data_IF_005333268405
#
_entry.id   IF_005333268405
#
_cell.length_a   1.000
_cell.length_b   1.000
_cell.length_c   1.000
_cell.angle_alpha   90.00
_cell.angle_beta   90.00
_cell.angle_gamma   90.00
#
_symmetry.space_group_name_H-M   'P 1'
#
loop_
_entity.id
_entity.type
_entity.pdbx_description
1 polymer ?
#
# COMPACT_ATOMS: atom_id res chain seq x y z
N UNK A 1 5.98 17.14 4.26
CA UNK A 1 6.59 18.58 5.14
C UNK A 1 8.43 17.84 4.48
N UNK A 2 8.61 17.08 3.81
CA UNK A 2 9.31 17.80 2.51
C UNK A 2 9.10 18.73 1.30
N UNK A 3 8.09 18.39 0.31
CA UNK A 3 7.69 19.18 -0.54
C UNK A 3 5.93 19.86 0.04
N UNK A 4 5.82 20.17 0.97
CA UNK A 4 4.78 21.22 1.31
C UNK A 4 3.55 20.98 0.98
N UNK A 5 3.33 19.42 0.53
CA UNK A 5 1.76 19.24 -0.27
C UNK A 5 0.77 19.02 1.52
N UNK A 6 -0.08 19.32 0.85
CA UNK A 6 -1.43 19.24 1.91
C UNK A 6 -1.89 17.80 2.29
N UNK A 7 -2.05 17.48 3.39
CA UNK A 7 -2.48 15.85 3.51
C UNK A 7 -3.53 15.70 2.70
N UNK A 8 -4.55 16.33 2.87
CA UNK A 8 -6.23 15.98 2.05
C UNK A 8 -5.69 15.87 0.26
N UNK A 9 -4.53 17.13 0.32
CA UNK A 9 -4.19 16.39 -1.48
C UNK A 9 -3.32 15.26 -1.50
N UNK A 10 -2.46 15.02 -0.61
CA UNK A 10 -1.97 13.65 -1.36
C UNK A 10 -3.01 12.30 -1.17
N UNK A 11 -3.97 12.73 0.20
CA UNK A 11 -4.31 11.22 0.40
C UNK A 11 -5.38 11.11 -0.63
N UNK A 12 -6.36 11.75 -1.19
CA UNK A 12 -7.02 12.17 -2.37
C UNK A 12 -5.92 11.43 -3.45
N UNK A 13 -5.50 11.92 -3.98
CA UNK A 13 -4.26 11.57 -5.24
C UNK A 13 -4.04 9.66 -4.85
N UNK A 14 -3.39 9.81 -3.52
CA UNK A 14 -2.60 8.18 -3.45
C UNK A 14 -3.70 7.19 -3.13
N UNK A 15 -5.03 7.31 -2.57
CA UNK A 15 -6.10 6.15 -2.42
C UNK A 15 -7.00 6.30 -2.49
N UNK A 16 -7.58 7.67 -1.83
CA UNK A 16 -8.89 8.18 -1.18
C UNK A 16 -9.47 8.35 -2.75
N UNK A 17 -9.50 8.77 -3.38
CA UNK A 17 -10.45 8.84 -4.65
C UNK A 17 -10.97 7.82 -5.16
N UNK A 18 -10.96 6.75 -5.16
CA UNK A 18 -11.40 5.24 -5.54
C UNK A 18 -10.72 4.70 -7.12
N UNK A 19 -9.91 5.34 -7.58
CA UNK A 19 -8.92 5.97 -8.74
C UNK A 19 -8.29 4.53 -8.71
N UNK A 20 -7.39 3.90 -7.66
CA UNK A 20 -6.94 2.66 -7.48
C UNK A 20 -7.87 1.20 -7.62
N UNK A 21 -8.97 1.71 -7.69
CA UNK A 21 -10.15 0.68 -7.20
C UNK A 21 -10.72 -0.30 -8.62
N UNK A 22 -10.88 1.07 -9.73
CA UNK A 22 -10.84 0.99 -11.22
C UNK A 22 -9.89 0.82 -11.80
N UNK A 23 -8.85 1.08 -11.32
CA UNK A 23 -7.63 0.61 -11.60
C UNK A 23 -7.16 -1.00 -11.52
N UNK A 24 -7.57 -1.34 -10.53
CA UNK A 24 -7.17 -2.95 -10.06
C UNK A 24 -8.31 -3.73 -10.72
N UNK A 25 -9.84 -3.53 -10.76
CA UNK A 25 -10.53 -3.31 -11.89
C UNK A 25 -10.16 -4.11 -13.02
N UNK A 26 -10.01 -2.71 -14.00
CA UNK A 26 -8.99 -3.06 -15.24
C UNK A 26 -7.99 -4.25 -15.26
N UNK A 27 -7.21 -4.37 -14.16
CA UNK A 27 -6.08 -4.79 -14.40
C UNK A 27 -6.97 -6.78 -14.34
N UNK A 28 -7.99 -6.96 -13.27
CA UNK A 28 -8.66 -8.42 -13.40
C UNK A 28 -9.12 -8.68 -14.41
N UNK A 29 -9.37 -7.85 -15.08
CA UNK A 29 -10.96 -7.67 -16.42
C UNK A 29 -10.06 -8.06 -17.80
N UNK A 30 -8.59 -7.27 -17.43
CA UNK A 30 -8.36 -7.19 -19.23
C UNK A 30 -6.52 -7.39 -19.20
N UNK A 31 -6.09 -7.36 -17.67
CA UNK A 31 -4.63 -7.96 -17.82
C UNK A 31 -3.39 -6.64 -16.93
N UNK A 32 -2.03 -7.04 -16.53
CA UNK A 32 -1.78 -5.97 -15.50
C UNK A 32 -1.43 -4.64 -16.62
N UNK A 33 -0.85 -5.07 -17.67
CA UNK A 33 -0.20 -4.66 -18.67
C UNK A 33 -1.45 -3.75 -19.79
N UNK A 34 -2.13 -4.82 -19.92
CA UNK A 34 -3.42 -4.38 -20.98
C UNK A 34 -4.18 -2.79 -20.70
N UNK A 35 -5.00 -2.59 -19.26
CA UNK A 35 -5.05 -1.60 -18.39
C UNK A 35 -3.99 -0.56 -18.97
N UNK A 36 -3.76 -0.44 -19.07
CA UNK A 36 -2.40 0.78 -19.01
C UNK A 36 -3.15 1.41 -20.61
N UNK A 37 -3.60 1.03 -21.12
CA UNK A 37 -4.49 1.47 -22.74
C UNK A 37 -5.39 2.78 -22.11
N UNK A 38 -5.84 2.69 -20.54
CA UNK A 38 -6.61 3.76 -20.30
C UNK A 38 -6.02 5.14 -19.77
N UNK A 39 -5.02 4.85 -19.59
CA UNK A 39 -3.64 5.92 -18.87
C UNK A 39 -3.63 6.80 -20.18
N UNK A 40 -2.44 8.65 -19.66
CA UNK A 40 -2.36 9.20 -20.84
C UNK A 40 -0.65 8.27 -21.19
N UNK A 41 -0.32 8.91 -22.17
CA UNK A 41 1.47 8.38 -22.78
C UNK A 41 2.56 8.67 -21.38
N UNK A 42 2.17 10.44 -21.04
CA UNK A 42 3.03 9.94 -19.73
C UNK A 42 2.89 9.23 -18.80
N UNK A 43 1.79 8.30 -18.20
CA UNK A 43 1.73 7.80 -17.30
C UNK A 43 2.36 6.72 -17.52
N UNK A 44 2.05 5.76 -18.70
CA UNK A 44 2.44 4.88 -19.78
C UNK A 44 3.82 4.32 -19.59
N UNK A 45 4.49 5.42 -19.58
CA UNK A 45 6.16 5.72 -19.97
C UNK A 45 6.43 5.93 -18.48
N UNK A 46 5.72 6.68 -17.76
CA UNK A 46 6.63 6.70 -16.33
C UNK A 46 6.26 5.00 -15.38
N UNK A 47 5.43 4.71 -15.32
CA UNK A 47 4.94 3.38 -15.21
C UNK A 47 6.33 2.20 -15.73
N UNK A 48 6.01 2.03 -16.89
CA UNK A 48 6.89 1.19 -17.38
C UNK A 48 8.41 0.96 -16.86
N UNK A 49 9.02 2.20 -17.02
CA UNK A 49 10.14 2.54 -17.02
C UNK A 49 10.68 2.50 -15.71
N UNK A 50 9.52 2.16 -14.87
CA UNK A 50 9.98 2.66 -13.45
C UNK A 50 10.19 1.10 -12.86
N UNK A 51 8.85 0.13 -13.20
CA UNK A 51 8.73 -1.10 -13.15
C UNK A 51 10.28 -1.86 -13.38
N UNK A 52 10.69 -1.25 -15.31
CA UNK A 52 11.97 -1.60 -15.04
C UNK A 52 13.44 -1.23 -14.34
N UNK A 53 13.33 -0.48 -13.88
CA UNK A 53 14.32 0.27 -12.88
C UNK A 53 14.53 -0.47 -11.60
N UNK A 54 13.06 -0.95 -10.90
CA UNK A 54 12.98 -1.54 -9.64
C UNK A 54 12.60 -2.69 -9.42
N UNK A 55 12.10 -3.45 -10.20
CA UNK A 55 11.81 -4.94 -10.51
C UNK A 55 12.79 -5.88 -9.53
N UNK A 56 14.10 -5.50 -9.85
CA UNK A 56 15.14 -6.32 -8.83
C UNK A 56 15.34 -6.33 -7.70
N UNK A 57 15.08 -5.11 -7.18
CA UNK A 57 15.08 -4.59 -5.96
C UNK A 57 13.60 -5.85 -5.12
N UNK A 58 12.52 -5.28 -6.01
CA UNK A 58 11.10 -6.03 -5.35
C UNK A 58 11.76 -7.39 -5.33
N UNK A 59 12.11 -8.01 -6.23
CA UNK A 59 12.33 -9.18 -6.44
C UNK A 59 12.94 -9.74 -5.48
N UNK A 60 13.95 -9.18 -5.59
CA UNK A 60 15.46 -9.74 -3.57
C UNK A 60 14.33 -9.32 -2.66
N UNK A 61 13.60 -8.69 -2.43
CA UNK A 61 12.61 -8.27 -1.22
C UNK A 61 11.80 -9.84 -1.29
N UNK A 62 10.76 -10.10 -1.91
CA UNK A 62 9.66 -11.01 -2.64
C UNK A 62 10.49 -12.54 -1.95
N UNK A 63 11.56 -12.75 -2.77
CA UNK A 63 12.30 -14.23 -2.75
C UNK A 63 12.78 -14.69 -1.15
N UNK A 64 12.94 -13.18 -0.34
CA UNK A 64 13.42 -13.20 0.77
C UNK A 64 12.45 -13.78 1.89
N UNK A 65 11.09 -13.16 1.49
CA UNK A 65 10.58 -12.94 2.38
C UNK A 65 9.03 -14.53 2.24
N UNK A 66 9.63 -14.65 0.70
CA UNK A 66 8.62 -16.47 0.40
C UNK A 66 9.44 -17.46 0.69
N UNK A 67 11.34 -17.37 1.46
CA UNK A 67 11.62 -18.52 1.44
C UNK A 67 11.93 -18.58 3.14
N UNK A 68 11.39 -17.35 4.25
CA UNK A 68 11.34 -17.82 5.13
C UNK A 68 9.44 -17.92 5.61
N UNK A 69 8.42 -18.03 4.84
CA UNK A 69 7.33 -18.56 4.98
C UNK A 69 7.37 -20.01 4.34
N UNK A 70 8.36 -20.46 3.49
CA UNK A 70 8.28 -21.54 3.05
C UNK A 70 9.29 -22.37 4.37
N UNK A 71 10.03 -22.20 4.76
CA UNK A 71 11.13 -22.59 5.90
C UNK A 71 10.15 -23.05 7.11
N UNK A 72 9.49 -22.46 7.16
CA UNK A 72 8.31 -22.00 8.56
C UNK A 72 8.66 -20.83 9.45
N UNK A 73 9.27 -19.90 9.13
CA UNK A 73 10.05 -19.20 9.77
C UNK A 73 8.98 -18.29 10.37
N UNK A 74 8.28 -17.44 9.21
CA UNK A 74 6.85 -17.08 9.81
C UNK A 74 5.87 -17.44 10.68
N UNK A 75 5.72 -19.12 10.54
CA UNK A 75 5.07 -19.79 11.19
C UNK A 75 5.33 -19.56 12.89
N UNK A 76 6.85 -19.92 12.75
CA UNK A 76 7.44 -19.95 14.08
C UNK A 76 7.23 -18.56 14.85
N UNK A 77 7.50 -17.48 14.22
CA UNK A 77 7.19 -16.18 14.43
C UNK A 77 5.88 -15.74 15.68
N UNK A 78 4.49 -16.19 14.05
CA UNK A 78 3.55 -15.60 14.60
C UNK A 78 2.90 -16.83 15.88
N UNK A 79 3.33 -18.19 15.96
CA UNK A 79 2.94 -18.53 16.87
C UNK A 79 3.93 -17.94 18.15
N UNK A 80 4.96 -17.65 18.09
CA UNK A 80 5.32 -16.94 19.43
C UNK A 80 4.67 -15.73 19.77
N UNK A 81 4.36 -14.68 18.81
CA UNK A 81 3.47 -13.52 18.83
C UNK A 81 2.38 -14.05 19.82
N UNK A 82 1.91 -15.38 19.38
CA UNK A 82 0.10 -15.17 19.75
C UNK A 82 0.64 -15.77 21.29
N UNK A 83 1.07 -16.45 21.37
CA UNK A 83 1.81 -17.01 23.08
C UNK A 83 1.76 -16.09 23.96
N UNK A 84 2.72 -15.22 23.51
CA UNK A 84 2.69 -13.85 24.28
C UNK A 84 1.69 -12.68 24.24
N UNK A 85 -0.02 -13.06 23.53
CA UNK A 85 -0.80 -12.40 23.67
C UNK A 85 -0.96 -10.93 22.71
N UNK A 86 -0.19 -11.41 21.43
CA UNK A 86 -0.04 -10.47 20.42
C UNK A 86 0.40 -8.95 20.79
N UNK A 87 1.84 -9.01 21.34
CA UNK A 87 2.51 -7.45 21.90
C UNK A 87 2.52 -7.09 20.59
N UNK A 88 3.51 -7.34 20.26
CA UNK A 88 4.07 -6.48 18.61
C UNK A 88 3.24 -6.07 18.02
N UNK A 89 2.33 -6.76 17.68
CA UNK A 89 1.09 -6.42 16.80
C UNK A 89 0.37 -5.06 17.64
N UNK A 90 -0.18 -5.19 18.79
CA UNK A 90 -0.71 -4.64 19.61
C UNK A 90 -0.33 -3.21 19.63
N UNK A 91 1.23 -3.25 19.62
CA UNK A 91 2.71 -1.74 19.82
C UNK A 91 2.22 -1.78 18.03
N UNK A 92 2.60 -2.24 17.35
CA UNK A 92 2.39 -1.47 15.41
C UNK A 92 0.98 -1.02 15.20
N UNK A 93 -0.13 -1.77 15.90
CA UNK A 93 -1.49 -0.94 15.43
C UNK A 93 -1.94 0.01 16.37
N UNK A 94 -1.26 0.36 17.42
CA UNK A 94 -1.76 1.70 18.31
C UNK A 94 -0.47 2.67 17.25
N UNK A 95 0.45 2.26 16.92
CA UNK A 95 2.00 3.20 16.26
C UNK A 95 1.24 3.97 15.30
N UNK A 96 0.39 2.99 14.28
CA UNK A 96 0.19 3.36 13.11
C UNK A 96 -1.29 3.92 13.27
N UNK A 97 -2.40 3.69 13.90
CA UNK A 97 -3.28 4.61 13.96
C UNK A 97 -3.42 5.59 14.77
N UNK A 98 -2.36 6.16 15.59
CA UNK A 98 -2.12 7.06 15.85
C UNK A 98 -0.84 7.93 15.08
N UNK A 99 -0.57 7.58 13.87
CA UNK A 99 0.16 8.42 12.42
C UNK A 99 -0.69 9.77 12.09
N UNK A 100 0.33 10.53 11.98
CA UNK A 100 0.06 11.67 11.29
C UNK A 100 -1.38 11.41 10.13
N UNK A 101 -0.68 10.60 9.27
CA UNK A 101 -1.29 10.18 8.31
C UNK A 101 -2.67 9.72 8.48
N UNK A 102 -3.45 8.89 9.61
CA UNK A 102 -4.43 8.22 9.49
C UNK A 102 -5.07 9.37 10.70
N UNK A 103 -4.30 10.01 10.83
CA UNK A 103 -5.15 11.08 11.95
C UNK A 103 -5.69 12.50 10.95
N UNK A 104 -5.21 12.39 9.53
CA UNK A 104 -5.29 12.88 8.29
C UNK A 104 -6.42 12.83 7.96
N UNK A 105 -6.10 11.68 7.39
CA UNK A 105 -7.30 10.76 6.67
C UNK A 105 -8.64 10.58 7.67
N UNK A 106 -8.50 10.44 8.81
CA UNK A 106 -9.82 10.32 9.93
C UNK A 106 -10.57 12.03 9.26
N UNK A 107 -9.72 12.87 9.75
CA UNK A 107 -10.21 14.61 9.52
C UNK A 107 -10.94 14.40 8.08
N UNK A 108 -10.60 14.17 6.59
CA UNK A 108 -10.78 14.14 5.64
C UNK A 108 -12.09 13.18 5.74
N UNK A 109 -12.47 12.18 5.72
CA UNK A 109 -13.32 11.38 5.90
C UNK A 109 -14.16 11.45 6.24
N UNK A 110 -14.01 12.75 8.03
CA UNK A 110 -15.35 13.49 8.55
C UNK A 110 -15.70 14.49 7.87
N UNK A 111 -14.58 15.39 6.89
CA UNK A 111 -14.81 16.25 5.66
C UNK A 111 -16.36 16.08 4.88
N UNK A 112 -15.66 14.67 3.93
CA UNK A 112 -15.85 14.19 3.52
C UNK A 112 -17.66 13.12 3.69
N UNK A 113 -18.18 13.41 4.77
CA UNK A 113 -19.15 12.45 5.80
C UNK A 113 -18.99 11.04 5.05
N UNK A 114 -17.83 10.13 4.98
CA UNK A 114 -18.08 9.33 4.82
C UNK A 114 -17.51 8.68 6.10
N UNK A 115 -17.20 9.01 7.39
CA UNK A 115 -17.40 8.37 9.06
C UNK A 115 -18.23 9.70 9.80
N UNK A 116 -18.98 9.04 10.55
CA UNK A 116 -19.55 10.08 11.53
C UNK A 116 -18.17 10.79 12.58
#
# INVERSE_FOLDING_TARGET
>A
KKYRVSPEAAILELYASGELAEGAKAMAEEGLIEQLKYHSKTSQYGQLTRIQRYLRLIKDIAEKEAEDIWSGGFAREFSQENASGSIVLNRLSRIYRESDLVKAERKLYKILGRIK
#
